data_IF_787421179561
#
_entry.id   IF_787421179561
#
_cell.length_a   1.000
_cell.length_b   1.000
_cell.length_c   1.000
_cell.angle_alpha   90.00
_cell.angle_beta   90.00
_cell.angle_gamma   90.00
#
_symmetry.space_group_name_H-M   'P 1'
#
loop_
_entity.id
_entity.type
_entity.pdbx_description
1 polymer ?
#
# COMPACT_ATOMS: atom_id res chain seq x y z
N UNK A 1 7.20 2.86 -4.20
CA UNK A 1 8.07 1.87 -2.97
C UNK A 1 7.23 2.36 -1.15
N UNK A 2 7.02 3.49 -1.71
CA UNK A 2 6.42 4.68 -0.24
C UNK A 2 4.54 4.03 0.03
N UNK A 3 4.13 4.14 -1.37
CA UNK A 3 2.83 4.15 -1.19
C UNK A 3 2.01 3.05 -0.68
N UNK A 4 2.99 1.90 -0.28
CA UNK A 4 2.57 0.66 0.44
C UNK A 4 2.91 0.62 1.88
N UNK A 5 3.61 1.53 2.33
CA UNK A 5 3.92 1.89 3.46
C UNK A 5 2.43 2.31 4.39
N UNK A 6 1.81 3.69 3.80
CA UNK A 6 0.86 4.28 4.38
C UNK A 6 -0.40 3.24 4.38
N UNK A 7 -0.81 2.28 3.45
CA UNK A 7 -1.82 1.17 3.21
C UNK A 7 -2.07 0.58 4.20
N UNK A 8 -1.03 0.11 5.16
CA UNK A 8 -0.99 -0.85 6.00
C UNK A 8 -1.24 -0.40 7.83
N UNK A 9 -1.41 1.48 7.80
CA UNK A 9 -1.99 1.98 9.13
C UNK A 9 -2.80 2.19 10.19
N UNK A 10 -3.86 1.34 9.26
CA UNK A 10 -5.16 1.62 9.55
C UNK A 10 -6.25 0.22 10.21
N UNK A 11 -5.88 -0.42 9.72
CA UNK A 11 -6.88 -1.62 10.33
C UNK A 11 -6.41 -3.14 10.79
N UNK A 12 -5.21 -3.65 10.13
CA UNK A 12 -5.40 -4.86 10.25
C UNK A 12 -3.73 -4.73 10.88
N UNK A 13 -2.72 -4.01 11.22
CA UNK A 13 -1.47 -3.93 12.09
C UNK A 13 -1.88 -3.79 13.53
N UNK A 14 -2.65 -3.24 14.32
CA UNK A 14 -3.40 -3.20 15.57
C UNK A 14 -3.83 -4.59 16.21
N UNK A 15 -4.05 -5.54 15.53
CA UNK A 15 -4.39 -7.01 15.64
C UNK A 15 -3.32 -8.17 15.16
N UNK A 16 -2.36 -7.88 14.74
CA UNK A 16 -0.90 -8.51 13.95
C UNK A 16 0.12 -8.47 15.05
N UNK A 17 0.18 -6.92 15.65
CA UNK A 17 1.24 -6.46 16.85
C UNK A 17 1.33 -7.68 17.34
N UNK A 18 0.31 -7.04 18.36
CA UNK A 18 0.23 -8.62 19.55
C UNK A 18 0.85 -9.53 19.18
N UNK A 19 -0.26 -10.03 18.64
CA UNK A 19 0.27 -11.85 18.06
C UNK A 19 1.70 -12.19 17.65
N UNK A 20 2.00 -11.33 16.89
CA UNK A 20 3.80 -11.04 16.78
C UNK A 20 4.81 -11.08 17.48
N UNK A 21 4.81 -9.17 18.50
CA UNK A 21 5.39 -9.80 19.75
C UNK A 21 5.60 -10.85 20.58
N UNK A 22 3.90 -11.67 20.57
CA UNK A 22 4.01 -11.90 21.67
C UNK A 22 4.92 -13.69 21.53
N UNK A 23 4.87 -13.74 19.77
CA UNK A 23 5.91 -14.68 19.10
C UNK A 23 7.29 -14.75 19.32
N UNK A 24 7.85 -13.30 19.13
CA UNK A 24 9.36 -13.26 18.93
C UNK A 24 9.48 -12.87 20.93
N UNK A 25 8.75 -12.43 21.95
CA UNK A 25 8.98 -12.92 23.04
C UNK A 25 9.19 -14.20 23.69
N UNK A 26 8.20 -15.06 22.76
CA UNK A 26 8.56 -16.42 23.66
C UNK A 26 9.60 -17.36 23.18
N UNK A 27 9.90 -16.51 21.86
CA UNK A 27 11.66 -17.19 21.06
C UNK A 27 12.49 -16.72 22.05
N UNK A 28 13.02 -15.30 22.38
CA UNK A 28 13.74 -14.75 22.98
C UNK A 28 13.83 -15.61 24.60
N UNK A 29 12.40 -15.85 25.48
CA UNK A 29 12.67 -16.59 26.74
C UNK A 29 12.90 -18.19 26.39
N UNK A 30 12.93 -18.83 25.23
CA UNK A 30 13.55 -19.88 25.14
C UNK A 30 15.05 -19.81 24.71
N UNK A 31 15.47 -18.90 24.18
CA UNK A 31 17.05 -18.91 23.83
C UNK A 31 17.86 -18.29 25.32
N UNK A 32 17.33 -17.47 26.02
CA UNK A 32 17.85 -16.98 27.22
C UNK A 32 17.65 -18.53 28.28
N UNK A 33 16.64 -19.48 28.02
CA UNK A 33 16.99 -20.78 28.75
C UNK A 33 18.21 -21.62 28.44
N UNK A 34 18.00 -21.47 26.89
CA UNK A 34 18.87 -22.82 26.30
C UNK A 34 20.30 -21.97 26.58
N UNK A 35 20.48 -20.85 26.72
CA UNK A 35 21.68 -20.18 27.06
C UNK A 35 21.94 -20.64 28.50
N UNK A 36 21.16 -20.23 29.73
CA UNK A 36 21.27 -20.68 31.34
C UNK A 36 21.58 -22.41 30.70
N UNK A 37 21.27 -23.14 30.06
CA UNK A 37 21.55 -24.70 30.51
C UNK A 37 22.54 -25.02 29.62
N UNK A 38 23.31 -24.43 28.38
CA UNK A 38 24.10 -24.75 27.84
C UNK A 38 25.93 -24.09 28.71
N UNK A 39 25.39 -23.28 29.46
CA UNK A 39 26.44 -22.49 30.37
C UNK A 39 26.67 -22.98 31.70
N UNK A 40 25.46 -23.35 32.18
CA UNK A 40 25.01 -24.46 33.64
C UNK A 40 26.48 -25.93 33.11
N UNK A 41 26.13 -26.91 31.53
CA UNK A 41 26.36 -27.27 31.25
C UNK A 41 28.04 -27.56 31.01
N UNK A 42 28.70 -26.22 30.57
CA UNK A 42 30.00 -25.84 30.55
C UNK A 42 30.84 -25.89 31.92
N UNK A 43 29.96 -24.86 33.11
CA UNK A 43 29.90 -24.79 33.92
C UNK A 43 30.47 -26.13 35.02
N UNK A 44 29.58 -27.02 34.54
CA UNK A 44 29.53 -28.10 35.23
C UNK A 44 30.74 -28.96 35.17
N UNK A 45 31.08 -28.74 33.76
CA UNK A 45 32.68 -30.15 33.53
C UNK A 45 33.30 -29.02 33.85
N UNK A 46 34.05 -28.03 33.72
CA UNK A 46 35.18 -27.45 34.96
C UNK A 46 34.72 -27.88 36.07
N UNK A 47 34.08 -28.05 37.23
CA UNK A 47 33.91 -28.01 38.59
C UNK A 47 34.30 -29.72 38.91
N UNK A 48 33.88 -31.00 37.70
CA UNK A 48 33.62 -32.04 38.43
C UNK A 48 32.94 -32.82 39.35
N UNK A 49 31.98 -32.27 39.32
CA UNK A 49 30.31 -32.76 40.38
C UNK A 49 30.44 -33.76 40.03
N UNK A 50 30.97 -34.96 39.99
CA UNK A 50 30.28 -36.36 39.29
C UNK A 50 29.64 -36.74 40.50
N UNK A 51 29.25 -36.70 41.62
CA UNK A 51 28.81 -37.84 42.59
C UNK A 51 27.09 -37.78 43.10
N UNK A 52 26.52 -36.66 42.88
CA UNK A 52 25.35 -37.27 43.46
C UNK A 52 23.70 -36.50 42.53
N UNK A 53 23.74 -36.52 41.18
CA UNK A 53 23.00 -35.73 40.00
C UNK A 53 22.75 -36.22 38.75
N UNK A 54 22.28 -37.80 38.99
CA UNK A 54 22.17 -38.60 37.76
C UNK A 54 20.35 -38.05 37.74
N UNK A 55 19.69 -37.24 38.41
CA UNK A 55 18.77 -36.97 37.86
C UNK A 55 18.21 -35.61 37.59
N UNK A 56 19.86 -34.47 37.70
CA UNK A 56 19.83 -33.37 37.41
C UNK A 56 20.73 -33.47 35.91
N UNK A 57 20.83 -34.64 35.36
CA UNK A 57 21.52 -34.90 33.86
C UNK A 57 20.60 -35.28 33.11
N UNK A 58 19.39 -35.75 33.69
CA UNK A 58 18.22 -36.47 33.01
C UNK A 58 17.50 -35.16 32.60
N UNK A 59 17.00 -34.36 33.94
CA UNK A 59 16.41 -33.17 33.75
C UNK A 59 16.99 -31.97 32.92
N UNK A 60 17.99 -31.96 32.66
CA UNK A 60 19.10 -30.59 31.87
C UNK A 60 19.30 -31.08 30.20
N UNK A 61 19.07 -32.60 29.81
CA UNK A 61 19.17 -32.73 28.75
C UNK A 61 17.58 -33.09 28.17
N UNK A 62 16.50 -33.30 29.02
CA UNK A 62 15.22 -33.00 28.65
C UNK A 62 14.90 -31.62 28.32
N UNK A 63 15.15 -30.31 28.91
CA UNK A 63 15.11 -29.42 28.90
C UNK A 63 15.77 -28.69 27.50
N UNK A 64 16.71 -29.61 27.46
CA UNK A 64 17.70 -28.44 26.33
C UNK A 64 16.62 -29.48 24.81
N UNK A 65 16.61 -30.66 25.17
CA UNK A 65 15.24 -31.06 24.00
C UNK A 65 13.88 -30.63 23.71
N UNK A 66 13.47 -30.35 24.68
CA UNK A 66 12.15 -29.87 24.86
C UNK A 66 12.46 -27.91 24.47
N UNK A 67 13.29 -27.73 24.54
CA UNK A 67 13.46 -26.14 23.83
C UNK A 67 14.17 -25.81 22.33
N UNK A 68 15.06 -26.70 22.10
CA UNK A 68 15.34 -27.08 20.67
C UNK A 68 14.01 -27.64 19.90
N UNK A 69 13.48 -28.90 20.26
CA UNK A 69 11.98 -28.85 19.77
C UNK A 69 11.12 -27.99 19.38
N UNK A 70 10.70 -27.04 20.80
CA UNK A 70 9.90 -25.94 20.53
C UNK A 70 10.50 -24.53 19.77
N UNK A 71 11.48 -24.44 19.90
CA UNK A 71 11.72 -23.49 18.99
C UNK A 71 12.28 -23.60 16.98
N UNK A 72 12.08 -24.99 16.79
CA UNK A 72 12.13 -25.81 15.46
C UNK A 72 10.56 -25.29 15.59
N UNK A 73 9.70 -25.78 16.32
CA UNK A 73 8.15 -26.11 16.13
C UNK A 73 7.61 -24.21 15.30
N UNK A 74 7.89 -23.21 16.69
CA UNK A 74 7.97 -21.90 16.22
C UNK A 74 8.31 -21.27 14.71
N UNK A 75 9.67 -21.44 14.48
CA UNK A 75 10.02 -21.23 13.30
C UNK A 75 9.21 -21.60 12.11
N UNK A 76 8.86 -22.84 12.19
CA UNK A 76 8.00 -23.46 10.92
C UNK A 76 6.77 -22.71 10.94
N UNK A 77 5.97 -22.77 11.94
CA UNK A 77 4.54 -21.75 12.31
C UNK A 77 4.90 -20.54 11.04
N UNK A 78 6.10 -19.78 11.87
CA UNK A 78 6.19 -18.74 11.66
C UNK A 78 6.38 -18.50 9.94
N UNK A 79 7.67 -19.12 9.86
CA UNK A 79 7.68 -19.49 8.07
C UNK A 79 6.71 -20.36 7.62
N UNK A 80 5.51 -20.79 8.09
CA UNK A 80 4.37 -20.81 7.13
C UNK A 80 3.56 -19.54 7.22
N UNK A 81 3.35 -19.00 8.19
CA UNK A 81 2.67 -18.14 7.97
C UNK A 81 3.33 -16.46 7.08
N UNK A 82 4.61 -16.60 7.33
CA UNK A 82 5.20 -15.84 6.06
C UNK A 82 5.00 -16.09 4.95
N UNK A 83 5.06 -16.98 4.63
CA UNK A 83 4.93 -17.81 2.74
C UNK A 83 3.75 -17.47 2.70
N UNK A 84 2.25 -18.11 3.54
CA UNK A 84 1.11 -17.61 3.45
C UNK A 84 1.07 -16.26 3.26
N UNK A 85 1.15 -15.40 4.04
CA UNK A 85 1.30 -13.88 3.88
C UNK A 85 2.24 -13.32 3.01
N UNK A 86 3.33 -14.18 2.49
CA UNK A 86 3.97 -13.56 1.22
C UNK A 86 3.03 -13.53 0.11
N UNK A 87 2.50 -14.86 -0.28
CA UNK A 87 1.32 -15.49 -1.46
C UNK A 87 0.08 -14.58 -1.12
N UNK A 88 -0.18 -14.35 -0.09
CA UNK A 88 -1.28 -13.15 -0.47
C UNK A 88 -0.91 -11.68 -0.86
N UNK A 89 0.45 -11.71 -0.16
CA UNK A 89 0.74 -10.07 -1.11
C UNK A 89 1.94 -10.56 -1.69
N UNK A 90 1.84 -11.58 -2.92
CA UNK A 90 2.14 -11.51 -3.68
C UNK A 90 1.38 -10.94 -4.83
N UNK A 91 0.41 -10.04 -5.03
CA UNK A 91 0.50 -9.67 -6.56
C UNK A 91 -0.52 -10.86 -7.10
N UNK A 92 -1.84 -10.21 -6.85
CA UNK A 92 -2.86 -10.43 -8.12
C UNK A 92 -1.95 -9.97 -9.12
N UNK A 93 -1.26 -10.20 -9.93
CA UNK A 93 -1.13 -8.75 -11.52
C UNK A 93 -2.16 -8.46 -11.29
N UNK A 94 -2.18 -6.84 -11.54
CA UNK A 94 -2.63 -5.76 -11.44
C UNK A 94 -3.49 -6.09 -12.70
N UNK A 95 -4.57 -6.97 -12.96
CA UNK A 95 -5.23 -7.47 -13.92
C UNK A 95 -5.66 -5.84 -14.74
N UNK A 96 -4.98 -5.62 -16.06
CA UNK A 96 -4.59 -3.84 -16.41
C UNK A 96 -6.20 -3.43 -16.39
N UNK A 97 -6.52 -2.32 -14.73
CA UNK A 97 -7.68 -1.49 -14.10
C UNK A 97 -8.32 -1.24 -15.68
N UNK A 98 -9.11 -2.24 -16.54
CA UNK A 98 -9.86 -1.80 -17.79
C UNK A 98 -10.36 0.29 -17.32
N UNK A 99 -10.54 0.79 -18.23
CA UNK A 99 -11.14 2.18 -18.01
C UNK A 99 -12.29 2.13 -17.10
N UNK A 100 -13.44 1.09 -17.72
CA UNK A 100 -14.48 1.23 -17.40
C UNK A 100 -14.54 0.98 -15.59
N UNK A 101 -13.76 0.07 -15.41
CA UNK A 101 -13.76 -0.56 -13.91
C UNK A 101 -13.11 0.95 -12.92
N UNK A 102 -12.06 1.57 -13.72
CA UNK A 102 -11.57 2.65 -12.43
C UNK A 102 -12.92 3.65 -12.50
N UNK A 103 -13.04 3.56 -13.87
CA UNK A 103 -14.40 5.05 -13.37
C UNK A 103 -15.68 4.64 -12.63
N UNK A 104 -16.16 3.48 -12.32
CA UNK A 104 -16.79 3.08 -11.23
C UNK A 104 -16.34 3.47 -10.15
N UNK A 105 -14.65 3.61 -9.71
CA UNK A 105 -14.45 4.22 -8.42
C UNK A 105 -14.39 5.54 -8.50
N UNK A 106 -14.36 6.36 -9.90
CA UNK A 106 -14.14 8.09 -9.53
C UNK A 106 -15.25 8.78 -9.68
N UNK A 107 -16.03 9.37 -8.39
CA UNK A 107 -17.10 10.23 -8.10
C UNK A 107 -16.59 11.24 -8.35
N UNK A 108 -17.11 12.66 -8.66
CA UNK A 108 -17.24 13.96 -9.10
C UNK A 108 -18.29 14.63 -8.38
N UNK A 109 -18.30 15.10 -6.88
CA UNK A 109 -18.66 16.26 -6.36
C UNK A 109 -18.85 17.23 -6.31
N UNK A 110 -19.29 17.91 -7.38
CA UNK A 110 -19.54 19.37 -7.16
C UNK A 110 -20.23 19.98 -5.96
N UNK A 111 -20.86 19.28 -5.54
CA UNK A 111 -21.51 20.38 -4.01
C UNK A 111 -20.78 20.07 -2.72
N UNK A 112 -19.90 19.20 -2.87
CA UNK A 112 -18.91 19.05 -2.20
C UNK A 112 -17.39 19.37 -2.79
N UNK A 113 -17.36 19.63 -3.66
CA UNK A 113 -15.89 20.90 -4.06
C UNK A 113 -15.18 19.74 -4.30
N UNK A 114 -15.30 18.13 -4.39
CA UNK A 114 -14.49 17.44 -4.40
C UNK A 114 -14.08 16.59 -5.39
N UNK A 115 -13.74 15.75 -5.45
CA UNK A 115 -12.68 14.30 -6.21
C UNK A 115 -13.03 13.10 -5.68
N UNK A 116 -13.61 12.36 -5.79
CA UNK A 116 -13.69 10.87 -5.12
C UNK A 116 -13.27 9.81 -5.94
N UNK A 117 -12.08 8.96 -5.01
CA UNK A 117 -11.85 7.94 -6.41
C UNK A 117 -11.60 6.86 -5.26
N UNK A 118 -12.47 5.95 -5.47
CA UNK A 118 -12.42 4.76 -4.12
C UNK A 118 -12.66 5.58 -2.86
N UNK A 119 -11.40 6.01 -1.76
CA UNK A 119 -12.56 5.99 -0.69
C UNK A 119 -11.51 7.27 -0.15
N UNK A 120 -11.05 7.77 -1.00
CA UNK A 120 -9.75 9.19 -0.86
C UNK A 120 -10.79 10.11 -1.72
N UNK A 121 -11.13 11.64 -1.15
CA UNK A 121 -11.60 13.02 -1.61
C UNK A 121 -10.24 13.68 -2.00
N UNK A 122 -10.34 14.79 -3.23
CA UNK A 122 -9.29 15.76 -3.52
C UNK A 122 -10.05 16.80 -4.07
N UNK A 123 -9.88 17.83 -2.79
CA UNK A 123 -10.50 19.16 -3.04
C UNK A 123 -10.16 19.84 -4.64
N UNK A 124 -10.89 20.06 -5.28
CA UNK A 124 -10.80 21.23 -6.63
C UNK A 124 -12.00 22.23 -6.79
N UNK A 125 -11.24 23.25 -7.36
CA UNK A 125 -12.14 24.35 -7.93
C UNK A 125 -13.57 23.85 -9.02
N UNK A 126 -14.40 24.65 -8.17
CA UNK A 126 -15.91 24.45 -9.07
C UNK A 126 -15.53 24.32 -10.94
N UNK A 127 -14.31 24.55 -11.55
CA UNK A 127 -13.60 24.77 -13.18
C UNK A 127 -13.35 23.67 -13.35
N UNK A 128 -12.21 23.29 -12.16
CA UNK A 128 -11.65 21.54 -12.21
C UNK A 128 -13.21 20.72 -12.44
N UNK A 129 -13.59 20.54 -11.53
CA UNK A 129 -14.72 19.60 -11.22
C UNK A 129 -15.92 19.63 -12.45
N UNK A 130 -16.30 20.68 -12.87
CA UNK A 130 -16.59 20.91 -14.46
C UNK A 130 -16.28 20.26 -15.44
N UNK A 131 -14.96 20.53 -15.51
CA UNK A 131 -13.88 20.18 -17.13
C UNK A 131 -14.05 18.42 -16.63
N UNK A 132 -13.67 18.53 -15.72
CA UNK A 132 -13.64 16.51 -14.94
C UNK A 132 -14.91 15.91 -15.16
N UNK A 133 -15.83 16.34 -14.80
CA UNK A 133 -17.39 16.18 -15.32
C UNK A 133 -18.17 15.55 -16.80
N UNK A 134 -17.38 16.73 -17.44
CA UNK A 134 -17.71 16.50 -18.52
C UNK A 134 -16.99 15.73 -19.61
N UNK A 135 -15.51 15.68 -19.10
CA UNK A 135 -14.77 14.63 -19.65
C UNK A 135 -14.92 12.77 -19.54
N UNK A 136 -15.57 13.00 -18.18
CA UNK A 136 -16.25 11.93 -17.93
C UNK A 136 -17.29 11.25 -18.75
N UNK A 137 -18.07 12.45 -18.52
CA UNK A 137 -19.09 11.88 -19.24
C UNK A 137 -19.55 11.38 -20.63
N UNK A 138 -18.75 12.07 -21.18
CA UNK A 138 -18.16 11.58 -23.10
C UNK A 138 -17.87 10.25 -22.89
N UNK A 139 -18.30 9.79 -23.88
CA UNK A 139 -17.80 8.46 -24.44
C UNK A 139 -16.74 7.97 -25.14
N UNK A 140 -15.88 8.96 -25.60
CA UNK A 140 -14.83 9.10 -26.22
C UNK A 140 -13.73 9.43 -24.99
N UNK A 141 -13.88 10.29 -23.81
CA UNK A 141 -13.55 10.99 -22.84
C UNK A 141 -12.25 11.59 -23.61
N UNK A 142 -12.95 12.51 -24.42
CA UNK A 142 -12.49 13.65 -25.35
C UNK A 142 -12.84 14.90 -25.23
N UNK A 143 -12.32 16.18 -24.97
CA UNK A 143 -12.68 17.24 -24.99
C UNK A 143 -12.17 18.18 -25.71
N UNK A 144 -13.35 19.02 -26.78
CA UNK A 144 -12.07 19.61 -27.59
C UNK A 144 -12.21 21.13 -27.27
N UNK A 145 -11.44 21.74 -27.95
CA UNK A 145 -11.03 23.74 -26.86
C UNK A 145 -12.49 24.41 -27.58
N UNK A 146 -13.34 24.25 -28.36
CA UNK A 146 -14.20 24.54 -28.64
C UNK A 146 -15.69 24.32 -27.25
N UNK A 147 -15.78 23.00 -27.08
CA UNK A 147 -16.59 22.59 -25.79
C UNK A 147 -16.27 22.74 -24.56
N UNK A 148 -14.73 23.32 -24.13
CA UNK A 148 -14.29 23.62 -23.28
C UNK A 148 -14.37 25.27 -23.32
N UNK A 149 -14.33 25.89 -23.91
CA UNK A 149 -14.83 27.47 -24.39
C UNK A 149 -16.69 27.48 -24.11
N UNK A 150 -16.76 26.62 -24.76
CA UNK A 150 -19.08 26.32 -23.96
C UNK A 150 -18.98 26.43 -22.34
N UNK A 151 -17.75 25.36 -21.99
CA UNK A 151 -18.20 25.01 -20.52
C UNK A 151 -17.47 25.92 -19.82
N UNK A 152 -16.21 26.74 -20.28
CA UNK A 152 -15.79 27.46 -18.98
C UNK A 152 -15.76 29.15 -19.33
N UNK A 153 -16.81 28.94 -20.64
CA UNK A 153 -17.03 30.62 -21.19
C UNK A 153 -16.42 30.86 -22.48
N UNK A 154 -17.24 31.77 -23.78
CA UNK A 154 -16.72 31.49 -24.46
C UNK A 154 -14.84 32.49 -24.81
N UNK A 155 -14.74 32.99 -23.87
CA UNK A 155 -13.59 33.89 -24.35
C UNK A 155 -12.36 32.56 -23.95
N UNK A 156 -12.90 31.91 -23.55
CA UNK A 156 -11.43 30.52 -22.75
C UNK A 156 -10.57 30.15 -23.95
N UNK A 157 -10.97 30.31 -24.46
CA UNK A 157 -10.54 29.35 -25.64
C UNK A 157 -10.29 30.37 -27.04
N UNK A 158 -9.89 31.40 -26.94
CA UNK A 158 -9.98 32.65 -28.09
C UNK A 158 -8.44 32.29 -28.51
N UNK A 159 -7.60 31.51 -28.79
CA UNK A 159 -6.25 31.91 -29.22
C UNK A 159 -5.33 32.73 -28.86
N UNK A 160 -5.61 33.48 -28.22
CA UNK A 160 -4.55 34.63 -27.14
C UNK A 160 -3.84 33.97 -26.62
N UNK A 161 -2.38 34.88 -25.92
CA UNK A 161 -1.65 33.98 -25.52
C UNK A 161 -2.16 34.16 -24.01
N UNK A 162 -3.17 34.57 -23.49
CA UNK A 162 -3.78 34.09 -22.28
C UNK A 162 -4.73 33.22 -22.07
N UNK A 163 -4.93 32.57 -23.34
CA UNK A 163 -5.70 31.36 -23.34
C UNK A 163 -4.79 30.06 -23.32
N UNK A 164 -3.70 30.33 -23.67
CA UNK A 164 -2.59 29.17 -23.49
C UNK A 164 -1.96 29.14 -22.36
N UNK A 165 -2.17 30.21 -21.49
CA UNK A 165 -1.61 30.39 -20.17
C UNK A 165 -2.71 29.66 -19.21
N UNK A 166 -4.14 30.02 -19.52
CA UNK A 166 -5.50 29.59 -18.84
C UNK A 166 -5.49 27.55 -19.27
N UNK A 167 -5.24 27.26 -20.40
CA UNK A 167 -5.50 25.97 -20.47
C UNK A 167 -3.92 25.07 -19.76
N UNK A 168 -3.07 26.03 -19.78
CA UNK A 168 -2.00 25.36 -19.22
C UNK A 168 -1.87 25.03 -17.65
N UNK A 169 -2.65 26.18 -16.84
CA UNK A 169 -2.91 26.13 -15.79
C UNK A 169 -4.12 24.93 -15.18
N UNK A 170 -5.37 24.64 -16.11
CA UNK A 170 -6.28 24.03 -15.77
C UNK A 170 -6.00 22.83 -15.92
N UNK A 171 -4.86 22.50 -16.91
CA UNK A 171 -4.36 21.13 -16.93
C UNK A 171 -3.50 20.67 -15.74
N UNK A 172 -2.64 21.81 -15.80
CA UNK A 172 -1.39 21.77 -14.14
C UNK A 172 -2.62 21.34 -13.04
N UNK A 173 -3.87 22.14 -12.74
CA UNK A 173 -3.88 21.42 -11.40
C UNK A 173 -4.96 20.74 -11.31
N UNK A 174 -5.58 20.26 -13.08
CA UNK A 174 -5.89 18.89 -13.02
C UNK A 174 -5.16 17.47 -12.59
N UNK A 175 -3.84 17.60 -13.57
CA UNK A 175 -2.94 16.99 -12.72
C UNK A 175 -2.51 16.54 -11.38
N UNK A 176 -2.25 17.89 -10.79
CA UNK A 176 -2.21 17.74 -8.90
C UNK A 176 -3.57 17.04 -9.01
N UNK A 177 -4.72 17.12 -8.77
CA UNK A 177 -6.06 16.81 -8.54
C UNK A 177 -5.88 15.17 -8.38
N UNK A 178 -5.63 14.60 -10.01
CA UNK A 178 -5.38 13.22 -10.23
C UNK A 178 -4.22 12.78 -10.05
N UNK A 179 -3.05 13.37 -9.29
CA UNK A 179 -2.14 12.58 -9.13
C UNK A 179 -2.08 11.49 -8.45
N UNK A 180 -2.94 11.14 -7.40
CA UNK A 180 -2.65 9.95 -6.57
C UNK A 180 -3.86 9.33 -7.21
N UNK A 181 -4.60 9.40 -8.20
CA UNK A 181 -5.52 8.01 -8.86
C UNK A 181 -4.78 7.82 -10.16
N UNK A 182 -5.56 6.53 -10.96
CA UNK A 182 -4.99 6.24 -12.01
C UNK A 182 -5.55 6.79 -13.25
N UNK A 183 -5.62 7.86 -13.34
CA UNK A 183 -6.28 9.02 -14.50
C UNK A 183 -4.99 9.61 -14.34
N UNK A 184 -4.84 10.45 -16.17
CA UNK A 184 -4.41 11.60 -15.98
C UNK A 184 -5.32 11.77 -17.38
N UNK A 185 -4.58 12.97 -17.30
CA UNK A 185 -5.28 14.68 -18.23
C UNK A 185 -4.01 14.55 -19.74
N UNK A 186 -4.23 13.88 -20.98
CA UNK A 186 -3.13 14.28 -21.82
C UNK A 186 -3.91 15.37 -23.47
N UNK A 187 -2.83 15.78 -24.27
CA UNK A 187 -3.69 16.64 -24.83
C UNK A 187 -3.21 15.22 -26.24
N UNK A 188 -4.35 15.16 -27.25
CA UNK A 188 -4.31 14.35 -28.31
C UNK A 188 -3.65 14.72 -29.17
N UNK A 189 -3.47 14.58 -30.51
CA UNK A 189 -2.72 14.59 -31.76
C UNK A 189 -3.58 16.00 -32.22
N UNK A 190 -4.69 16.44 -31.92
CA UNK A 190 -5.71 17.72 -32.66
C UNK A 190 -5.74 18.55 -31.46
N UNK A 191 -4.72 18.17 -30.37
CA UNK A 191 -5.10 19.39 -29.27
C UNK A 191 -6.23 19.19 -28.24
N UNK A 192 -6.50 18.63 -28.84
CA UNK A 192 -8.35 17.70 -27.08
C UNK A 192 -7.58 17.39 -26.14
N UNK A 193 -8.33 17.45 -25.15
CA UNK A 193 -8.20 16.86 -23.93
C UNK A 193 -7.96 15.59 -23.82
N UNK A 194 -7.61 14.76 -23.51
CA UNK A 194 -8.25 12.82 -23.09
C UNK A 194 -7.93 12.64 -21.95
N UNK A 195 -8.85 12.01 -21.16
CA UNK A 195 -8.67 11.17 -19.88
C UNK A 195 -7.87 9.26 -20.56
N UNK A 196 -7.03 9.22 -19.67
CA UNK A 196 -6.33 8.53 -19.70
C UNK A 196 -5.84 7.81 -18.52
N UNK A 197 -5.54 6.48 -18.71
CA UNK A 197 -5.38 5.62 -17.97
C UNK A 197 -3.84 5.74 -17.55
N UNK A 198 -3.27 6.22 -16.13
CA UNK A 198 -1.80 6.24 -16.56
C UNK A 198 -1.24 4.81 -16.81
N UNK A 199 0.09 4.49 -17.32
CA UNK A 199 0.93 3.63 -17.66
C UNK A 199 1.53 3.25 -16.31
N UNK A 200 0.80 2.14 -15.65
CA UNK A 200 1.08 1.76 -14.78
C UNK A 200 3.13 1.93 -14.36
N UNK A 201 3.04 2.87 -13.36
CA UNK A 201 5.04 3.66 -13.07
C UNK A 201 5.66 2.00 -13.04
N UNK A 202 6.18 2.32 -14.16
CA UNK A 202 7.87 1.33 -13.83
C UNK A 202 8.14 1.21 -12.67
#
# INVERSE_FOLDING_TARGET
MYYYMEHMKGYDLKRFFPALAWGVSCIFFLLVIFFICSKYGEYRLLCNVGLVNDGIDELHTTLLSVSVGALVCLSGIAGIGLVWTLRKSKVRPLKAESMDDALQLLHIDKFGGCVIYSYKSFDASPRVLLFLEKLVQKEDHTLSLEELGELLGKGYSDGTESCYSRLRNIKCIVHKTLRDTPFDVVRDAFGNFKLVLKEGGK
#
